data_IF_802097889751
#
_entry.id   IF_802097889751
#
_cell.length_a   1.000
_cell.length_b   1.000
_cell.length_c   1.000
_cell.angle_alpha   90.00
_cell.angle_beta   90.00
_cell.angle_gamma   90.00
#
_symmetry.space_group_name_H-M   'P 1'
#
loop_
_entity.id
_entity.type
_entity.pdbx_description
1 polymer ?
#
# COMPACT_ATOMS: atom_id res chain seq x y z
N UNK A 1 -20.89 -20.09 3.15
CA UNK A 1 -21.66 -20.64 2.11
C UNK A 1 -20.72 -21.81 0.74
N UNK A 2 -21.01 -22.66 0.41
CA UNK A 2 -19.86 -23.24 -0.49
C UNK A 2 -20.83 -22.32 -1.61
N UNK A 3 -19.72 -22.13 -3.03
CA UNK A 3 -20.08 -21.29 -3.94
C UNK A 3 -20.59 -22.35 -5.08
N UNK A 4 -22.20 -21.54 -5.32
CA UNK A 4 -23.02 -23.07 -6.11
C UNK A 4 -22.78 -22.85 -7.52
N UNK A 5 -22.60 -24.28 -7.92
CA UNK A 5 -21.83 -24.33 -8.88
C UNK A 5 -22.38 -24.05 -10.31
N UNK A 6 -22.08 -23.65 -10.78
CA UNK A 6 -23.22 -23.17 -12.38
C UNK A 6 -23.07 -24.38 -13.51
N UNK A 7 -24.58 -24.45 -13.56
CA UNK A 7 -24.93 -25.00 -15.23
C UNK A 7 -24.25 -24.85 -16.15
N UNK A 8 -24.15 -26.07 -16.96
CA UNK A 8 -23.03 -25.95 -18.41
C UNK A 8 -23.48 -25.10 -19.16
N UNK A 9 -25.17 -24.81 -19.06
CA UNK A 9 -25.46 -23.77 -20.02
C UNK A 9 -25.07 -21.83 -19.28
N UNK A 10 -25.50 -22.17 -18.26
CA UNK A 10 -24.72 -20.65 -17.33
C UNK A 10 -23.16 -20.88 -17.53
N UNK A 11 -22.28 -21.39 -17.81
CA UNK A 11 -20.75 -21.46 -18.15
C UNK A 11 -21.15 -20.82 -19.56
N UNK A 12 -21.47 -21.15 -20.35
CA UNK A 12 -21.44 -21.66 -21.56
C UNK A 12 -21.95 -19.28 -22.00
N UNK A 13 -23.07 -19.50 -21.46
CA UNK A 13 -23.73 -17.73 -21.13
C UNK A 13 -22.90 -16.66 -20.66
N UNK A 14 -21.65 -17.01 -19.62
CA UNK A 14 -20.62 -15.88 -19.08
C UNK A 14 -19.70 -16.62 -19.73
N UNK A 15 -18.71 -17.39 -20.57
CA UNK A 15 -18.25 -17.11 -21.75
C UNK A 15 -18.65 -16.27 -22.80
N UNK A 16 -19.42 -16.31 -23.32
CA UNK A 16 -20.45 -15.67 -24.53
C UNK A 16 -20.42 -14.18 -24.21
N UNK A 17 -20.69 -13.68 -22.71
CA UNK A 17 -20.30 -12.47 -22.17
C UNK A 17 -19.41 -11.76 -22.40
N UNK A 18 -18.59 -12.18 -21.52
CA UNK A 18 -17.15 -12.07 -21.43
C UNK A 18 -16.53 -11.70 -22.79
N UNK A 19 -16.54 -12.76 -23.81
CA UNK A 19 -15.64 -12.36 -25.08
C UNK A 19 -16.43 -11.43 -25.84
N UNK A 20 -17.63 -11.26 -25.36
CA UNK A 20 -17.95 -10.28 -26.10
C UNK A 20 -18.04 -8.38 -26.13
N UNK A 21 -16.99 -8.55 -24.98
CA UNK A 21 -16.13 -7.06 -24.77
C UNK A 21 -15.60 -6.79 -25.62
N UNK A 22 -15.26 -5.73 -26.35
CA UNK A 22 -14.39 -5.44 -27.21
C UNK A 22 -13.12 -5.44 -26.44
N UNK A 23 -12.63 -5.55 -25.37
CA UNK A 23 -11.27 -5.71 -24.79
C UNK A 23 -10.95 -6.50 -23.69
N UNK A 24 -11.82 -8.08 -24.44
CA UNK A 24 -11.17 -9.09 -23.85
C UNK A 24 -10.30 -9.64 -24.91
N UNK A 25 -9.14 -10.53 -24.21
CA UNK A 25 -8.29 -11.12 -25.29
C UNK A 25 -7.96 -12.67 -24.62
N UNK A 26 -8.22 -13.76 -25.24
CA UNK A 26 -8.28 -14.76 -24.96
C UNK A 26 -6.48 -15.00 -24.69
N UNK A 27 -5.87 -15.49 -23.40
CA UNK A 27 -4.10 -15.52 -23.36
C UNK A 27 -3.33 -16.57 -24.20
N UNK A 28 -4.40 -17.52 -24.87
CA UNK A 28 -3.98 -18.51 -26.48
C UNK A 28 -3.67 -17.51 -26.98
N UNK A 29 -4.10 -16.62 -27.30
CA UNK A 29 -3.97 -15.09 -28.45
C UNK A 29 -3.08 -14.15 -28.31
N UNK A 30 -2.12 -13.84 -26.90
CA UNK A 30 -2.02 -12.64 -26.48
C UNK A 30 -0.42 -13.08 -26.55
N UNK A 31 0.18 -12.00 -27.29
CA UNK A 31 1.65 -11.84 -27.02
C UNK A 31 2.25 -11.73 -25.89
N UNK A 32 3.49 -12.35 -25.44
CA UNK A 32 4.19 -12.96 -23.87
C UNK A 32 4.45 -11.25 -24.03
N UNK A 33 4.95 -10.16 -25.15
CA UNK A 33 5.54 -8.89 -24.54
C UNK A 33 3.95 -8.35 -23.92
N UNK A 34 2.64 -8.41 -23.78
CA UNK A 34 1.96 -7.43 -23.36
C UNK A 34 1.58 -7.99 -22.04
N UNK A 35 1.35 -9.06 -21.61
CA UNK A 35 1.46 -9.89 -20.52
C UNK A 35 2.97 -9.68 -19.90
N UNK A 36 4.10 -9.02 -19.92
CA UNK A 36 5.33 -8.90 -18.96
C UNK A 36 5.27 -8.56 -17.79
N UNK A 37 3.96 -7.38 -17.81
CA UNK A 37 3.68 -6.29 -16.29
C UNK A 37 3.06 -7.72 -15.46
N UNK A 38 2.77 -9.23 -15.43
CA UNK A 38 2.38 -10.17 -14.83
C UNK A 38 3.59 -11.14 -14.71
N UNK A 39 4.76 -11.13 -15.46
CA UNK A 39 5.66 -12.09 -14.94
C UNK A 39 6.48 -11.84 -14.06
N UNK A 40 6.86 -13.55 -13.56
CA UNK A 40 7.82 -13.48 -12.01
C UNK A 40 7.41 -12.37 -11.01
N UNK A 41 6.10 -12.83 -10.86
CA UNK A 41 5.66 -11.17 -9.57
C UNK A 41 6.67 -12.37 -8.21
N UNK A 42 7.02 -13.37 -7.86
CA UNK A 42 7.28 -13.95 -6.82
C UNK A 42 9.02 -13.24 -6.74
N UNK A 43 9.85 -12.90 -7.35
CA UNK A 43 10.71 -12.11 -7.78
C UNK A 43 10.79 -10.75 -6.90
N UNK A 44 10.83 -10.49 -5.78
CA UNK A 44 10.94 -9.06 -5.12
C UNK A 44 11.68 -8.35 -5.43
N UNK A 45 13.24 -8.73 -5.60
CA UNK A 45 14.26 -7.33 -6.49
C UNK A 45 13.99 -7.00 -7.79
N UNK A 46 13.76 -8.10 -8.59
CA UNK A 46 13.02 -7.74 -9.98
C UNK A 46 12.02 -7.07 -9.96
N UNK A 47 11.12 -7.17 -9.18
CA UNK A 47 9.87 -6.25 -9.62
C UNK A 47 10.30 -5.14 -9.22
N UNK A 48 10.65 -4.77 -7.54
CA UNK A 48 10.95 -3.57 -7.30
C UNK A 48 11.18 -2.49 -8.29
N UNK A 49 12.24 -2.78 -9.01
CA UNK A 49 13.11 -2.18 -10.18
C UNK A 49 12.28 -1.88 -11.24
N UNK A 50 11.62 -3.38 -11.93
CA UNK A 50 11.04 -3.17 -13.15
C UNK A 50 9.76 -2.26 -12.94
N UNK A 51 8.49 -2.81 -11.54
CA UNK A 51 7.51 -2.19 -11.69
C UNK A 51 7.88 -0.40 -11.36
N UNK A 52 8.82 0.07 -10.90
CA UNK A 52 8.90 1.78 -10.76
C UNK A 52 9.68 2.11 -12.07
N UNK A 53 10.41 1.15 -13.08
CA UNK A 53 10.61 1.88 -14.56
C UNK A 53 9.73 1.65 -15.08
N UNK A 54 9.20 0.85 -14.97
CA UNK A 54 7.27 0.90 -15.90
C UNK A 54 6.73 2.05 -15.44
N UNK A 55 6.78 2.64 -14.42
CA UNK A 55 5.48 3.70 -13.68
C UNK A 55 4.51 2.50 -13.71
N UNK A 56 4.79 1.55 -13.16
CA UNK A 56 2.79 0.61 -13.03
C UNK A 56 2.89 -0.22 -11.53
N UNK A 57 2.12 -0.31 -11.09
CA UNK A 57 2.12 -1.26 -9.89
C UNK A 57 0.88 -2.57 -9.82
N UNK A 58 1.39 -3.56 -9.37
CA UNK A 58 0.05 -4.72 -9.30
C UNK A 58 -0.95 -4.93 -8.20
N UNK A 59 -2.04 -4.52 -8.86
CA UNK A 59 -3.26 -4.67 -7.52
C UNK A 59 -4.18 -6.08 -8.03
N UNK A 60 -3.76 -7.05 -6.76
CA UNK A 60 -4.43 -8.42 -6.89
C UNK A 60 -5.77 -8.30 -5.82
N UNK A 61 -6.57 -9.07 -6.53
CA UNK A 61 -7.88 -9.05 -6.63
C UNK A 61 -8.94 -8.42 -6.42
N UNK A 62 -10.28 -8.63 -6.64
CA UNK A 62 -11.33 -7.79 -7.26
C UNK A 62 -11.75 -6.20 -6.46
N UNK A 63 -11.51 -6.88 -5.18
CA UNK A 63 -11.70 -5.47 -4.20
C UNK A 63 -10.27 -5.12 -4.04
N UNK A 64 -9.32 -4.98 -4.25
CA UNK A 64 -8.28 -3.98 -4.46
C UNK A 64 -8.55 -3.43 -5.31
N UNK A 65 -8.39 -4.22 -6.84
CA UNK A 65 -8.91 -3.60 -7.95
C UNK A 65 -9.44 -2.32 -7.60
N UNK A 66 -10.70 -2.32 -7.25
CA UNK A 66 -11.94 -1.92 -6.97
C UNK A 66 -11.65 -0.75 -6.61
N UNK A 67 -10.72 -0.90 -5.08
CA UNK A 67 -10.45 0.37 -4.21
C UNK A 67 -9.20 1.13 -4.90
N UNK A 68 -8.78 0.59 -6.11
CA UNK A 68 -7.15 1.44 -6.87
C UNK A 68 -8.19 3.08 -7.45
N UNK A 69 -8.93 2.16 -8.08
CA UNK A 69 -10.36 2.28 -9.72
C UNK A 69 -10.93 3.30 -8.62
N UNK A 70 -11.16 3.20 -7.64
CA UNK A 70 -11.91 4.21 -6.77
C UNK A 70 -11.16 5.50 -6.09
N UNK A 71 -9.98 5.51 -5.83
CA UNK A 71 -8.89 5.95 -5.78
C UNK A 71 -8.26 6.64 -6.69
N UNK A 72 -9.33 7.10 -8.43
CA UNK A 72 -8.61 7.25 -9.35
C UNK A 72 -7.27 7.33 -10.48
N UNK A 73 -6.82 5.74 -9.51
CA UNK A 73 -6.18 5.52 -10.28
C UNK A 73 -6.20 5.02 -11.72
N UNK A 74 -5.08 4.99 -12.87
CA UNK A 74 -5.76 4.43 -13.75
C UNK A 74 -5.29 2.73 -14.27
N UNK A 75 -6.20 1.75 -14.86
CA UNK A 75 -5.64 0.56 -15.25
C UNK A 75 -4.99 0.74 -16.23
N UNK A 76 -3.62 0.17 -16.53
CA UNK A 76 -2.66 -0.07 -17.23
C UNK A 76 -3.47 -1.67 -18.44
N UNK A 77 -3.99 -2.47 -18.01
CA UNK A 77 -4.57 -4.01 -18.17
C UNK A 77 -5.07 -4.65 -17.35
N UNK A 78 -6.03 -5.77 -17.35
CA UNK A 78 -6.02 -6.85 -16.40
C UNK A 78 -5.74 -7.67 -16.86
N UNK A 79 -5.39 -9.11 -15.70
CA UNK A 79 -5.30 -10.63 -16.15
C UNK A 79 -6.35 -11.32 -15.10
N UNK A 80 -6.72 -12.09 -15.65
CA UNK A 80 -7.83 -12.97 -14.62
C UNK A 80 -8.54 -14.17 -15.41
N UNK A 81 -8.91 -15.28 -14.67
CA UNK A 81 -9.54 -16.18 -15.19
C UNK A 81 -10.99 -15.69 -15.05
N UNK A 82 -11.78 -16.38 -16.61
CA UNK A 82 -13.33 -16.22 -16.51
C UNK A 82 -14.43 -16.02 -15.58
N UNK A 83 -13.90 -16.65 -14.57
CA UNK A 83 -14.77 -16.59 -13.23
C UNK A 83 -14.68 -15.19 -12.51
N UNK A 84 -13.40 -14.56 -12.59
CA UNK A 84 -13.01 -13.20 -12.24
C UNK A 84 -13.65 -11.89 -13.00
N UNK A 85 -13.32 -12.27 -14.51
CA UNK A 85 -13.97 -11.94 -14.93
C UNK A 85 -15.65 -11.25 -15.38
N UNK A 86 -15.99 -12.20 -15.34
CA UNK A 86 -17.58 -12.12 -14.73
C UNK A 86 -17.85 -11.33 -13.39
N UNK A 87 -17.01 -11.71 -12.19
CA UNK A 87 -17.08 -10.51 -11.17
C UNK A 87 -16.83 -9.27 -11.05
N UNK A 88 -15.94 -8.95 -12.42
CA UNK A 88 -15.36 -7.78 -12.66
C UNK A 88 -16.07 -7.11 -14.07
N UNK A 89 -17.05 -7.59 -14.39
CA UNK A 89 -17.81 -6.88 -15.30
C UNK A 89 -18.14 -5.63 -15.64
N UNK A 90 -18.85 -5.21 -14.73
CA UNK A 90 -18.98 -4.25 -15.06
C UNK A 90 -17.93 -3.09 -14.81
N UNK A 91 -16.38 -3.36 -14.08
CA UNK A 91 -15.28 -2.31 -14.38
C UNK A 91 -14.97 -2.90 -16.06
N UNK A 92 -15.01 -4.24 -16.43
CA UNK A 92 -14.37 -4.11 -18.05
C UNK A 92 -15.53 -3.25 -19.05
N UNK A 93 -16.30 -3.48 -18.49
CA UNK A 93 -17.34 -2.81 -19.09
C UNK A 93 -17.08 -1.09 -18.97
N UNK A 94 -16.70 -0.52 -17.92
CA UNK A 94 -16.65 0.81 -18.14
C UNK A 94 -15.02 1.83 -18.82
N UNK A 95 -14.46 0.68 -18.63
CA UNK A 95 -12.73 0.51 -19.39
C UNK A 95 -12.96 -0.17 -20.59
N UNK A 96 -13.59 0.13 -21.11
CA UNK A 96 -13.28 -0.61 -22.76
C UNK A 96 -12.20 -0.30 -23.37
N UNK A 97 -11.03 0.50 -23.37
CA UNK A 97 -10.09 0.69 -23.87
C UNK A 97 -8.95 -0.09 -23.46
N UNK A 98 -8.70 -0.90 -22.28
CA UNK A 98 -7.53 -1.26 -21.39
C UNK A 98 -7.73 -2.88 -21.46
N UNK A 99 -6.87 -3.46 -22.12
CA UNK A 99 -6.58 -4.80 -22.24
C UNK A 99 -7.19 -5.39 -20.82
N UNK A 100 -8.24 -6.66 -21.37
CA UNK A 100 -7.75 -7.85 -20.09
C UNK A 100 -7.93 -9.20 -20.88
N UNK A 101 -6.84 -9.55 -20.22
CA UNK A 101 -6.13 -10.87 -20.61
C UNK A 101 -6.80 -12.61 -19.90
N UNK A 102 -7.72 -12.70 -20.61
CA UNK A 102 -7.89 -13.98 -20.41
C UNK A 102 -8.06 -14.93 -20.23
N UNK A 103 -7.58 -15.90 -19.77
CA UNK A 103 -7.18 -17.23 -19.36
C UNK A 103 -7.90 -18.57 -18.14
N UNK A 104 -6.83 -19.50 -17.93
CA UNK A 104 -7.62 -20.48 -17.61
C UNK A 104 -6.57 -20.47 -15.95
N UNK A 105 -7.18 -21.13 -14.95
CA UNK A 105 -5.94 -21.18 -14.20
C UNK A 105 -4.48 -21.31 -14.50
N UNK A 106 -4.58 -22.56 -14.84
CA UNK A 106 -2.83 -23.10 -14.99
C UNK A 106 -2.15 -21.89 -16.08
N UNK A 107 -2.81 -21.54 -17.17
CA UNK A 107 -2.26 -20.32 -17.90
C UNK A 107 -1.88 -19.13 -17.09
N UNK A 108 -2.87 -19.14 -15.90
CA UNK A 108 -1.62 -17.66 -14.83
C UNK A 108 -1.45 -17.49 -14.32
N UNK A 109 -0.68 -18.96 -14.03
CA UNK A 109 -0.52 -19.73 -12.76
C UNK A 109 1.50 -19.74 -13.64
N UNK A 110 1.26 -20.08 -14.84
CA UNK A 110 2.23 -19.89 -15.95
C UNK A 110 2.90 -18.64 -15.77
N UNK A 111 2.22 -17.71 -16.48
CA UNK A 111 2.44 -16.18 -16.33
C UNK A 111 3.05 -15.40 -15.15
N UNK A 112 2.35 -15.96 -14.13
CA UNK A 112 2.40 -15.13 -12.51
C UNK A 112 3.41 -16.29 -11.84
N UNK A 113 3.84 -17.34 -11.98
CA UNK A 113 4.85 -18.21 -11.45
C UNK A 113 4.18 -18.32 -10.05
N UNK A 114 2.99 -18.49 -9.80
CA UNK A 114 2.37 -18.56 -8.82
C UNK A 114 0.58 -19.18 -8.78
N UNK A 115 -0.34 -19.92 -8.04
CA UNK A 115 -1.46 -20.10 -8.19
C UNK A 115 -2.17 -18.91 -7.56
N UNK A 116 -3.18 -18.18 -8.31
CA UNK A 116 -3.42 -17.23 -8.09
C UNK A 116 -5.21 -17.10 -7.22
N UNK A 117 -5.08 -17.60 -6.17
CA UNK A 117 -6.10 -17.89 -4.79
C UNK A 117 -7.52 -16.82 -5.49
N UNK A 118 -7.11 -15.85 -5.95
CA UNK A 118 -8.26 -14.47 -5.70
C UNK A 118 -8.10 -14.14 -7.50
N UNK A 119 -7.75 -14.86 -8.10
CA UNK A 119 -7.60 -14.74 -9.42
C UNK A 119 -7.80 -13.60 -10.76
N UNK A 120 -7.78 -12.55 -10.17
CA UNK A 120 -7.67 -11.33 -10.86
C UNK A 120 -6.33 -10.51 -10.52
N UNK A 121 -5.81 -9.92 -10.85
CA UNK A 121 -4.54 -9.12 -11.29
C UNK A 121 -5.15 -7.89 -12.28
N UNK A 122 -4.49 -6.73 -12.00
CA UNK A 122 -4.48 -4.91 -12.77
C UNK A 122 -3.24 -4.80 -12.44
N UNK A 123 -2.64 -4.64 -13.54
CA UNK A 123 -1.47 -3.97 -13.82
C UNK A 123 -2.05 -2.08 -14.11
N UNK A 124 -1.64 -1.42 -12.82
CA UNK A 124 -2.21 -0.36 -12.37
C UNK A 124 -1.10 1.11 -12.71
N UNK A 125 -1.46 1.98 -13.18
CA UNK A 125 -0.36 3.10 -13.25
C UNK A 125 -0.54 3.47 -12.16
N UNK A 126 1.45 4.19 -11.79
CA UNK A 126 1.66 4.93 -11.23
C UNK A 126 1.32 6.40 -10.53
N UNK A 127 0.69 6.86 -9.62
CA UNK A 127 0.36 8.17 -9.70
C UNK A 127 1.26 8.94 -10.00
N UNK A 128 1.19 10.10 -10.18
CA UNK A 128 2.00 11.72 -10.23
C UNK A 128 2.52 11.55 -8.34
N UNK A 129 3.93 11.63 -8.18
CA UNK A 129 3.86 12.12 -6.62
C UNK A 129 3.49 13.28 -6.60
N UNK A 130 3.23 13.96 -5.61
CA UNK A 130 2.43 14.64 -4.49
C UNK A 130 3.88 15.83 -3.88
N UNK A 131 3.34 16.94 -4.64
CA UNK A 131 4.46 17.98 -3.97
C UNK A 131 4.67 18.10 -2.43
N UNK A 132 4.82 17.90 -1.36
CA UNK A 132 5.50 17.78 -0.20
C UNK A 132 4.38 18.91 0.41
N UNK A 133 4.01 20.04 0.36
CA UNK A 133 3.51 21.46 1.22
C UNK A 133 2.19 21.33 0.56
N UNK A 134 1.80 20.56 -0.38
CA UNK A 134 0.43 20.22 -1.15
C UNK A 134 -0.27 19.11 -0.17
N UNK A 135 0.83 18.08 -0.15
CA UNK A 135 0.04 16.98 0.42
C UNK A 135 -0.10 17.50 2.06
N UNK A 136 0.64 18.00 2.40
CA UNK A 136 0.93 18.42 4.10
C UNK A 136 -0.29 19.67 4.56
N UNK A 137 -0.97 20.26 3.59
CA UNK A 137 -1.70 21.34 3.44
C UNK A 137 -2.40 21.61 4.78
N UNK A 138 -3.57 20.44 4.58
CA UNK A 138 -4.61 20.55 6.04
C UNK A 138 -4.12 19.62 6.43
N UNK A 139 -3.29 18.57 6.44
CA UNK A 139 -2.84 17.84 7.41
C UNK A 139 -2.42 17.88 8.98
N UNK A 140 -2.75 17.15 9.67
CA UNK A 140 -2.79 17.54 11.43
C UNK A 140 -2.18 16.62 11.78
N UNK A 141 -2.37 15.19 11.38
CA UNK A 141 -1.66 14.13 12.53
C UNK A 141 -0.96 13.09 11.16
N UNK A 142 0.30 12.94 10.89
CA UNK A 142 1.08 12.51 10.22
C UNK A 142 1.72 11.29 10.22
N UNK A 143 1.98 10.13 9.72
CA UNK A 143 3.27 9.16 10.38
C UNK A 143 4.65 9.46 9.09
N UNK A 144 6.03 8.89 9.76
CA UNK A 144 6.60 9.09 9.22
C UNK A 144 7.57 7.72 9.38
N UNK A 145 7.56 6.73 8.30
CA UNK A 145 8.43 5.38 8.27
C UNK A 145 9.70 5.92 7.42
N UNK A 146 10.70 5.61 8.48
CA UNK A 146 12.18 5.56 8.49
C UNK A 146 12.46 3.90 8.10
N UNK A 147 13.01 3.85 6.92
CA UNK A 147 13.58 3.11 6.48
C UNK A 147 13.44 0.94 6.77
N UNK A 148 11.68 1.47 7.19
CA UNK A 148 11.27 0.43 7.13
C UNK A 148 11.03 -0.51 5.87
N UNK A 149 12.10 -2.10 5.98
CA UNK A 149 12.37 -2.41 4.44
C UNK A 149 10.98 -3.56 4.23
N UNK A 150 10.66 -4.04 5.26
CA UNK A 150 9.70 -5.09 5.26
C UNK A 150 8.26 -4.48 4.78
N UNK A 151 7.97 -4.93 3.79
CA UNK A 151 6.24 -4.49 3.03
C UNK A 151 5.36 -4.82 3.92
N UNK A 152 5.47 -6.03 4.57
CA UNK A 152 4.18 -6.44 5.50
C UNK A 152 3.60 -4.95 6.43
N UNK A 153 5.32 -4.92 6.77
CA UNK A 153 4.88 -3.69 8.14
C UNK A 153 4.87 -2.44 7.33
N UNK A 154 4.87 -2.12 6.24
CA UNK A 154 4.41 -0.91 5.62
C UNK A 154 2.83 -1.16 5.40
N UNK A 155 2.89 -1.99 4.59
CA UNK A 155 1.02 -2.39 4.61
C UNK A 155 0.11 -2.53 5.56
N UNK A 156 0.88 -3.08 6.87
CA UNK A 156 -0.29 -2.99 8.28
C UNK A 156 0.13 -1.73 8.70
N UNK A 157 0.70 -1.32 8.58
CA UNK A 157 1.26 0.49 9.03
C UNK A 157 0.12 1.58 8.02
N UNK A 158 0.29 1.42 6.82
CA UNK A 158 -1.10 1.90 5.77
C UNK A 158 -2.55 1.74 6.38
N UNK A 159 -2.38 0.08 6.64
CA UNK A 159 -3.85 0.01 7.38
C UNK A 159 -4.32 0.57 8.62
N UNK A 160 -3.68 0.89 9.52
CA UNK A 160 -3.69 1.20 10.78
C UNK A 160 -4.42 3.17 10.50
N UNK A 161 -3.13 3.22 10.08
CA UNK A 161 -3.15 4.97 9.35
C UNK A 161 -4.53 4.91 8.95
N UNK A 162 -5.29 4.18 8.11
CA UNK A 162 -6.59 4.43 7.30
C UNK A 162 -7.75 4.09 8.10
N UNK A 163 -7.78 3.35 9.12
CA UNK A 163 -8.32 3.28 10.00
C UNK A 163 -8.59 4.04 10.99
N UNK A 164 -7.57 5.08 11.55
CA UNK A 164 -7.26 6.00 13.07
C UNK A 164 -6.78 7.29 12.69
N UNK A 165 -7.50 7.45 11.16
CA UNK A 165 -7.48 8.69 10.32
C UNK A 165 -6.70 9.42 10.90
N UNK A 166 -5.20 8.96 10.01
CA UNK A 166 -3.93 9.70 9.81
C UNK A 166 -3.98 10.00 8.18
N UNK A 167 -3.79 11.48 9.09
CA UNK A 167 -3.64 12.15 7.42
C UNK A 167 -3.43 12.00 6.19
N UNK A 168 -1.73 11.65 6.65
CA UNK A 168 -0.64 11.36 5.55
C UNK A 168 0.30 10.62 6.22
N UNK A 169 0.52 9.93 5.45
CA UNK A 169 2.22 8.70 5.44
C UNK A 169 3.32 9.13 4.99
N UNK A 170 4.26 9.68 5.37
CA UNK A 170 5.70 9.86 4.64
C UNK A 170 6.70 8.71 4.87
N UNK A 171 7.48 8.31 3.49
CA UNK A 171 8.35 7.21 3.66
C UNK A 171 9.40 7.71 3.12
N UNK A 172 10.67 7.38 4.10
CA UNK A 172 11.93 7.68 3.78
C UNK A 172 12.69 7.21 2.17
N UNK A 173 13.82 8.05 1.85
CA UNK A 173 14.18 7.11 1.19
C UNK A 173 14.41 5.33 0.78
N UNK A 174 14.75 5.02 1.44
CA UNK A 174 15.20 3.54 1.65
C UNK A 174 13.85 2.64 2.14
N UNK A 175 12.94 3.58 2.12
CA UNK A 175 11.97 2.80 3.50
C UNK A 175 11.33 1.78 2.19
N UNK A 176 10.67 0.67 2.12
CA UNK A 176 9.73 -0.03 1.23
C UNK A 176 8.86 0.48 0.49
N UNK A 177 8.60 0.07 -0.72
CA UNK A 177 7.35 0.63 -1.32
C UNK A 177 6.12 0.22 -1.06
N UNK A 178 5.07 1.39 -0.73
CA UNK A 178 3.75 1.49 -0.38
C UNK A 178 3.27 0.48 -1.85
N UNK A 179 3.15 1.00 -3.22
CA UNK A 179 2.72 0.20 -4.35
C UNK A 179 3.40 -0.65 -4.45
N UNK A 180 4.31 -1.50 -3.74
CA UNK A 180 4.44 -2.90 -3.74
C UNK A 180 3.28 -4.07 -3.86
N UNK A 181 3.40 -4.92 -4.19
CA UNK A 181 2.33 -5.35 -4.31
C UNK A 181 2.10 -6.32 -2.55
N UNK A 182 2.71 -6.76 -2.13
CA UNK A 182 3.11 -7.17 -0.83
C UNK A 182 2.51 -6.03 0.28
N UNK A 183 2.50 -4.95 0.26
CA UNK A 183 2.10 -3.81 0.80
C UNK A 183 0.94 -3.30 0.31
N UNK A 184 0.27 -3.83 -0.47
CA UNK A 184 -0.98 -3.54 -1.07
C UNK A 184 -1.47 -4.31 -0.92
N UNK A 185 -1.17 -5.95 -1.12
CA UNK A 185 -2.42 -6.79 -0.31
C UNK A 185 -2.62 -7.19 0.99
N UNK A 186 -1.08 -6.90 1.82
CA UNK A 186 -1.38 -6.91 3.49
C UNK A 186 -2.64 -5.34 3.94
N UNK A 187 -2.39 -4.42 3.40
CA UNK A 187 -3.09 -3.36 3.75
C UNK A 187 -4.48 -2.90 2.60
N UNK A 188 -4.82 -4.23 2.84
CA UNK A 188 -5.95 -4.64 1.85
C UNK A 188 -6.57 -3.54 0.84
N UNK A 189 -5.76 -2.99 0.21
CA UNK A 189 -5.66 -1.65 -0.71
C UNK A 189 -6.08 -0.41 0.15
N UNK A 190 -5.85 -0.21 1.18
CA UNK A 190 -5.92 1.30 2.09
C UNK A 190 -5.10 2.01 1.98
N UNK A 191 -4.08 1.74 0.89
CA UNK A 191 -2.54 2.20 0.88
C UNK A 191 -3.41 3.31 -0.09
N UNK A 192 -4.25 3.03 -0.99
CA UNK A 192 -4.70 4.22 -1.59
C UNK A 192 -5.79 5.24 -0.87
N UNK A 193 -5.87 4.96 0.06
CA UNK A 193 -6.78 5.88 1.19
C UNK A 193 -6.30 6.97 1.76
N UNK A 194 -5.19 6.51 2.13
CA UNK A 194 -4.16 7.54 3.15
C UNK A 194 -2.82 8.11 1.53
N UNK A 195 -3.16 9.72 2.13
CA UNK A 195 -2.29 10.09 1.00
C UNK A 195 -0.66 10.09 1.69
N UNK A 196 0.36 9.81 0.51
CA UNK A 196 1.61 9.55 1.07
C UNK A 196 2.43 9.89 0.05
N UNK A 197 3.49 10.69 0.72
CA UNK A 197 4.46 10.84 -0.32
C UNK A 197 6.15 10.24 0.23
N UNK A 198 7.12 9.70 -0.63
CA UNK A 198 8.93 9.24 -0.71
C UNK A 198 9.46 10.66 -0.48
N UNK A 199 10.04 11.10 0.52
CA UNK A 199 10.99 11.64 0.88
C UNK A 199 12.38 11.98 0.23
N UNK A 200 12.84 12.73 -0.45
CA UNK A 200 14.18 13.03 -1.24
C UNK A 200 15.17 12.42 -0.09
N UNK A 201 15.19 13.46 0.82
CA UNK A 201 16.14 13.16 1.64
C UNK A 201 15.81 13.11 3.32
N UNK A 202 16.47 12.40 4.13
CA UNK A 202 16.49 12.32 5.32
C UNK A 202 17.46 12.11 6.62
N UNK A 203 17.51 12.97 7.19
CA UNK A 203 16.42 13.27 7.93
C UNK A 203 16.70 15.05 7.70
N UNK A 204 17.28 15.53 6.80
CA UNK A 204 16.71 16.80 6.10
C UNK A 204 15.36 17.52 6.25
N UNK A 205 14.53 16.57 5.99
CA UNK A 205 12.76 17.15 5.86
C UNK A 205 12.40 17.13 6.90
N UNK A 206 13.18 17.30 8.08
CA UNK A 206 12.55 17.34 9.32
C UNK A 206 12.08 18.51 9.69
N UNK A 207 13.43 19.64 9.26
CA UNK A 207 13.69 21.32 9.26
C UNK A 207 12.11 21.93 8.54
N UNK A 208 11.19 20.96 7.11
CA UNK A 208 10.79 21.82 6.74
C UNK A 208 9.39 21.53 7.43
N UNK A 209 9.48 19.80 7.82
CA UNK A 209 8.08 19.43 8.55
C UNK A 209 8.07 20.36 10.13
N UNK A 210 8.87 20.89 10.43
CA UNK A 210 8.97 21.83 11.72
C UNK A 210 8.52 23.58 11.46
N UNK A 211 9.00 23.83 10.13
CA UNK A 211 8.71 25.19 9.33
C UNK A 211 6.93 24.95 9.07
N UNK A 212 6.64 23.89 8.47
CA UNK A 212 4.95 23.94 8.11
C UNK A 212 4.00 23.57 9.82
N UNK A 213 4.95 23.59 10.67
CA UNK A 213 4.45 23.97 12.24
C UNK A 213 4.52 22.63 12.67
N UNK A 214 4.67 21.22 12.42
CA UNK A 214 4.68 19.96 12.68
C UNK A 214 5.27 19.49 13.89
N UNK A 215 5.14 19.43 15.36
CA UNK A 215 5.41 18.78 16.02
C UNK A 215 6.15 17.64 16.16
N UNK A 216 7.15 17.09 16.04
CA UNK A 216 7.71 15.70 15.53
C UNK A 216 8.00 14.98 17.20
N UNK A 217 7.70 13.31 16.90
CA UNK A 217 7.66 12.58 18.04
C UNK A 217 8.55 11.76 17.72
N UNK A 218 9.64 11.25 18.40
CA UNK A 218 10.01 9.93 17.69
C UNK A 218 9.86 8.90 18.45
N UNK A 219 9.31 7.77 17.84
CA UNK A 219 8.89 5.82 18.95
C UNK A 219 10.31 5.78 19.10
N UNK A 220 10.99 6.08 20.16
CA UNK A 220 12.65 5.37 20.42
C UNK A 220 12.33 5.27 22.13
N UNK A 221 12.82 4.29 22.72
CA UNK A 221 13.24 4.06 24.30
C UNK A 221 14.77 5.05 24.33
N UNK A 222 14.14 6.13 24.92
CA UNK A 222 15.06 7.32 25.36
C UNK A 222 15.43 7.46 26.86
N UNK A 223 16.18 7.61 27.76
CA UNK A 223 16.16 7.64 29.13
C UNK A 223 14.81 9.00 29.33
N UNK A 224 14.87 9.91 28.40
CA UNK A 224 14.14 11.52 28.98
C UNK A 224 13.24 10.86 28.14
N UNK A 225 12.62 10.32 27.02
CA UNK A 225 11.63 10.19 26.44
C UNK A 225 9.97 10.02 27.06
N UNK A 226 9.07 10.92 26.68
CA UNK A 226 7.63 10.86 27.20
C UNK A 226 6.78 9.87 26.68
N UNK A 227 6.07 9.26 27.88
CA UNK A 227 5.26 8.41 27.43
C UNK A 227 3.82 8.26 26.21
N UNK A 228 3.93 7.65 25.46
CA UNK A 228 2.58 8.10 24.39
C UNK A 228 1.32 8.33 25.25
N UNK A 229 0.96 8.64 26.35
CA UNK A 229 -0.26 9.10 26.98
C UNK A 229 0.36 11.06 27.66
N UNK A 230 1.47 11.23 28.03
CA UNK A 230 2.08 12.48 28.41
C UNK A 230 1.63 13.27 27.12
N UNK A 231 2.33 12.50 25.77
CA UNK A 231 2.46 13.19 24.33
C UNK A 231 0.88 13.71 23.86
N UNK A 232 0.04 12.78 24.01
CA UNK A 232 -1.57 12.72 23.53
C UNK A 232 -2.29 14.03 24.73
N UNK A 233 -1.66 14.22 25.72
CA UNK A 233 -2.03 14.88 26.75
C UNK A 233 -1.58 16.41 26.12
N UNK A 234 -0.94 16.62 25.38
CA UNK A 234 0.06 17.76 25.20
C UNK A 234 -1.01 18.77 23.83
N UNK A 235 -2.05 17.57 23.30
CA UNK A 235 -2.77 18.37 22.33
C UNK A 235 -2.53 19.30 21.57
N UNK A 236 -1.18 18.69 20.91
CA UNK A 236 -0.48 19.62 19.73
C UNK A 236 -0.95 19.63 18.41
N UNK A 237 -1.28 20.84 17.85
CA UNK A 237 -2.40 20.94 16.75
C UNK A 237 -1.88 19.90 15.59
N UNK A 238 -0.63 20.04 15.44
CA UNK A 238 -0.29 19.08 14.04
C UNK A 238 1.04 18.23 14.79
N UNK A 239 0.82 17.08 14.66
CA UNK A 239 1.97 16.06 15.03
C UNK A 239 2.56 15.24 13.89
N UNK A 240 4.11 14.88 13.91
CA UNK A 240 4.45 14.21 12.79
C UNK A 240 4.77 13.06 13.74
N UNK A 241 4.46 11.34 13.78
CA UNK A 241 5.00 10.56 14.66
C UNK A 241 5.72 9.70 14.10
N UNK A 242 6.92 9.10 14.46
CA UNK A 242 8.39 8.81 13.36
C UNK A 242 8.18 7.39 13.89
N UNK A 243 8.41 6.57 13.21
CA UNK A 243 8.38 5.02 13.13
C UNK A 243 9.57 3.93 13.03
N UNK A 244 10.62 3.68 13.26
CA UNK A 244 11.75 3.80 12.76
C UNK A 244 11.99 1.49 12.91
N UNK A 245 13.36 1.34 12.24
CA UNK A 245 12.92 -0.12 12.01
C UNK A 245 12.93 -0.90 13.01
N UNK A 246 12.96 -2.31 12.55
CA UNK A 246 12.72 -3.70 13.67
C UNK A 246 14.15 -3.85 13.96
N UNK A 247 14.71 -3.54 15.41
CA UNK A 247 16.30 -4.16 15.36
C UNK A 247 17.45 -2.80 15.70
N UNK A 248 17.20 -2.19 14.93
CA UNK A 248 17.87 -0.45 15.33
C UNK A 248 17.74 0.58 15.66
N UNK A 249 15.69 0.75 14.83
CA UNK A 249 14.84 2.02 15.82
C UNK A 249 15.10 3.02 15.22
N UNK A 250 15.57 4.27 15.02
CA UNK A 250 15.85 5.37 14.32
C UNK A 250 17.41 5.25 14.32
N UNK A 251 17.54 6.55 13.41
CA UNK A 251 19.06 6.85 13.53
C UNK A 251 19.34 7.95 14.54
N UNK A 252 20.40 8.17 15.13
CA UNK A 252 21.14 9.03 15.75
C UNK A 252 20.80 10.32 15.01
N UNK A 253 20.76 10.57 13.92
CA UNK A 253 20.53 12.16 13.42
C UNK A 253 19.17 12.39 13.01
N UNK A 254 18.00 11.82 13.48
CA UNK A 254 17.01 11.62 12.97
C UNK A 254 16.33 12.05 14.80
N UNK A 255 17.25 11.33 15.62
CA UNK A 255 16.60 11.60 16.69
C UNK A 255 17.07 12.88 17.56
N UNK A 256 18.23 13.23 16.87
CA UNK A 256 19.15 15.15 17.30
C UNK A 256 18.28 15.51 16.82
N UNK A 257 17.64 16.04 15.70
CA UNK A 257 16.22 16.74 15.05
C UNK A 257 15.16 16.70 15.62
N UNK A 258 14.97 15.68 16.09
CA UNK A 258 13.57 15.06 16.61
C UNK A 258 13.02 16.37 17.73
N UNK A 259 11.98 16.91 18.42
CA UNK A 259 11.54 17.46 19.06
C UNK A 259 11.05 16.99 20.59
N UNK A 260 10.97 15.75 20.41
CA UNK A 260 10.45 14.87 21.32
C UNK A 260 10.76 13.29 20.88
N UNK A 261 11.23 12.61 22.31
CA UNK A 261 11.57 11.02 21.77
C UNK A 261 10.47 10.69 22.57
N UNK A 262 9.38 9.27 22.81
CA UNK A 262 8.63 8.87 23.08
C UNK A 262 8.27 7.42 23.09
N UNK A 263 8.15 6.73 24.31
CA UNK A 263 7.81 5.46 24.43
C UNK A 263 6.19 5.25 24.54
N UNK A 264 6.29 3.77 23.92
CA UNK A 264 5.36 3.09 24.62
C UNK A 264 5.15 2.48 26.12
N UNK A 265 4.79 2.89 27.62
CA UNK A 265 4.69 1.77 28.29
C UNK A 265 5.13 0.42 28.32
N UNK A 266 5.89 -0.58 28.37
CA UNK A 266 5.91 -2.02 28.42
C UNK A 266 5.74 -2.65 29.97
N UNK A 267 5.42 -3.50 29.90
CA UNK A 267 5.41 -4.44 31.25
C UNK A 267 6.23 -5.93 30.87
N UNK A 268 6.93 -7.00 32.17
CA UNK A 268 8.08 -7.96 32.13
C UNK A 268 8.84 -8.14 31.01
N UNK A 269 9.86 -6.58 30.83
CA UNK A 269 10.87 -6.82 30.38
C UNK A 269 10.86 -6.68 28.79
N UNK A 270 9.85 -5.98 28.31
CA UNK A 270 9.60 -6.30 26.78
C UNK A 270 10.11 -5.06 26.47
N UNK A 271 10.81 -5.00 25.75
CA UNK A 271 11.73 -3.35 24.97
C UNK A 271 10.74 -2.93 23.64
N UNK A 272 10.22 -3.99 23.11
CA UNK A 272 9.80 -3.12 21.57
C UNK A 272 8.81 -3.96 21.11
N UNK A 273 7.63 -3.50 20.36
CA UNK A 273 6.95 -4.05 20.13
C UNK A 273 6.86 -4.44 18.23
N UNK A 274 6.42 -5.11 17.45
CA UNK A 274 6.70 -5.03 16.26
C UNK A 274 5.98 -3.08 15.39
N UNK A 275 7.25 -3.03 14.78
CA UNK A 275 6.73 -1.63 14.03
C UNK A 275 5.15 -1.32 13.71
N UNK A 276 4.55 -1.93 12.95
CA UNK A 276 3.30 -1.94 12.82
C UNK A 276 2.04 -2.57 13.87
N UNK A 277 2.25 -3.00 15.02
CA UNK A 277 1.40 -2.76 16.18
C UNK A 277 1.88 -1.96 17.18
N UNK A 278 3.00 -1.26 17.26
CA UNK A 278 3.82 -0.07 17.76
C UNK A 278 3.34 1.57 17.22
N UNK A 279 2.67 1.33 15.99
CA UNK A 279 2.10 1.75 14.90
C UNK A 279 0.45 2.70 15.90
N UNK A 280 -0.44 1.25 15.33
CA UNK A 280 -1.41 1.39 15.99
C UNK A 280 -1.75 1.78 16.89
N UNK A 281 -1.03 1.00 17.87
CA UNK A 281 -1.23 2.00 19.70
C UNK A 281 -0.65 3.47 19.56
N UNK A 282 0.15 3.51 18.82
CA UNK A 282 0.38 5.09 18.76
C UNK A 282 -0.75 5.89 17.92
N UNK A 283 -1.09 5.78 16.64
CA UNK A 283 -2.59 6.21 16.24
C UNK A 283 -3.78 6.33 17.12
N UNK A 284 -3.56 5.27 17.67
CA UNK A 284 -5.21 5.42 18.37
C UNK A 284 -4.97 6.74 19.69
N UNK A 285 -3.98 6.12 20.59
CA UNK A 285 -3.50 7.24 21.40
C UNK A 285 -3.87 8.80 21.64
N UNK A 286 -3.23 8.90 20.26
CA UNK A 286 -2.88 10.63 19.61
C UNK A 286 -3.97 10.96 18.64
N UNK A 287 -4.79 10.18 18.46
CA UNK A 287 -5.81 10.57 17.57
C UNK A 287 -6.63 11.65 18.43
N UNK A 288 -7.63 12.36 17.66
CA UNK A 288 -8.51 13.51 18.02
C UNK A 288 -9.39 12.97 18.76
N UNK A 289 -9.62 13.65 19.89
CA UNK A 289 -10.74 13.63 21.36
C UNK A 289 -12.25 14.78 20.58
#
# INVERSE_FOLDING_TARGET
>A
MKPKQLTPTQLQERTQRIHALPNTHPLTQTPETDTRHYTSLTDVKLRSTQETQWGIYIAESSKVIRRALAAGHQPHSFLMSEKWADDLHDLLTQYPTTPAYIGSEEELETITGYHLHRGALAAMQRPEPMALGELLKDARRIAILEDIVDHTNVGAIFRSAAALDVDAVLVTPRCADPLYRRSIKVSMGTVFQVPWARLESWPDALDQLHELGFTTAALALEEDSLSLTELAERHDEKLALILGTEGHGLSPQTLAKTQHTVMIPMSHGVDSLNVAAASAVAFWETRPR
#
